data_IF_568438263175
#
_entry.id   IF_568438263175
#
_cell.length_a   1.000
_cell.length_b   1.000
_cell.length_c   1.000
_cell.angle_alpha   90.00
_cell.angle_beta   90.00
_cell.angle_gamma   90.00
#
_symmetry.space_group_name_H-M   'P 1'
#
loop_
_entity.id
_entity.type
_entity.pdbx_description
1 polymer ?
#
# COMPACT_ATOMS: atom_id res chain seq x y z
N UNK A 1 5.87 16.61 -26.27
CA UNK A 1 6.61 16.60 -25.11
C UNK A 1 6.81 17.93 -24.47
N UNK A 2 6.30 18.11 -23.13
CA UNK A 2 6.01 19.97 -22.87
C UNK A 2 7.33 19.68 -21.93
N UNK A 3 7.82 20.94 -22.14
CA UNK A 3 8.88 21.68 -21.76
C UNK A 3 8.48 21.87 -20.07
N UNK A 4 8.67 21.63 -19.43
CA UNK A 4 8.04 21.91 -17.36
C UNK A 4 9.14 23.41 -17.54
N UNK A 5 8.72 24.21 -17.00
CA UNK A 5 9.19 25.84 -17.01
C UNK A 5 9.13 25.87 -15.39
N UNK A 6 10.20 25.60 -14.69
CA UNK A 6 10.13 25.79 -13.04
C UNK A 6 10.16 27.50 -12.67
N UNK A 7 9.91 28.29 -12.77
CA UNK A 7 9.90 29.79 -12.48
C UNK A 7 10.26 29.89 -10.96
N UNK A 8 11.80 30.39 -10.33
CA UNK A 8 12.24 30.62 -8.94
C UNK A 8 11.61 32.05 -8.56
N UNK A 9 11.06 32.50 -8.05
CA UNK A 9 10.97 34.13 -7.97
C UNK A 9 11.67 33.93 -6.52
N UNK A 10 12.91 34.54 -6.61
CA UNK A 10 13.63 35.04 -5.01
C UNK A 10 12.73 36.43 -4.54
N UNK A 11 12.33 36.63 -3.38
CA UNK A 11 11.84 37.71 -3.03
C UNK A 11 12.65 38.38 -1.88
N UNK A 12 13.53 39.26 -2.53
CA UNK A 12 14.45 39.64 -1.36
C UNK A 12 13.94 40.57 -0.31
N UNK A 13 13.95 40.06 1.44
CA UNK A 13 13.30 40.92 2.57
C UNK A 13 12.37 40.09 3.52
N UNK A 14 12.56 39.26 3.66
CA UNK A 14 12.24 38.14 4.64
C UNK A 14 12.80 37.13 5.18
N UNK A 15 13.19 37.22 6.65
CA UNK A 15 14.29 35.95 7.48
C UNK A 15 13.75 34.29 7.16
N UNK A 16 12.41 33.97 6.54
CA UNK A 16 12.18 32.49 5.96
C UNK A 16 11.80 32.47 4.82
N UNK A 17 13.28 31.79 4.09
CA UNK A 17 13.12 32.02 2.56
C UNK A 17 11.70 30.63 2.44
N UNK A 18 10.83 30.95 2.05
CA UNK A 18 9.69 30.63 1.17
C UNK A 18 9.94 30.18 0.17
N UNK A 19 10.38 29.26 -0.49
CA UNK A 19 10.54 28.57 -1.87
C UNK A 19 9.21 28.46 -2.31
N UNK A 20 9.08 29.01 -3.25
CA UNK A 20 7.49 29.04 -4.08
C UNK A 20 8.08 28.60 -5.53
N UNK A 21 7.71 26.91 -5.49
CA UNK A 21 8.09 26.38 -6.98
C UNK A 21 6.12 26.42 -7.32
N UNK A 22 5.91 27.62 -8.44
CA UNK A 22 5.16 27.47 -9.29
C UNK A 22 4.98 26.47 -10.60
N UNK A 23 3.94 25.01 -9.98
CA UNK A 23 4.07 24.46 -11.49
C UNK A 23 3.04 24.89 -11.87
N UNK A 24 3.45 25.54 -13.68
CA UNK A 24 2.06 25.92 -14.80
C UNK A 24 2.43 24.29 -15.45
N UNK A 25 0.93 23.93 -14.94
CA UNK A 25 0.83 22.92 -16.08
C UNK A 25 0.07 23.59 -17.67
N UNK A 26 0.08 23.09 -18.94
CA UNK A 26 -0.46 23.40 -19.81
C UNK A 26 -2.06 22.36 -19.89
N UNK A 27 -2.93 22.71 -20.40
CA UNK A 27 -4.06 21.96 -20.41
C UNK A 27 -3.97 21.71 -21.91
N UNK A 28 -5.40 20.70 -22.46
CA UNK A 28 -4.74 20.10 -23.72
C UNK A 28 -4.90 20.75 -24.73
N UNK A 29 -5.40 22.07 -24.85
CA UNK A 29 -5.62 23.22 -25.83
C UNK A 29 -4.47 23.92 -25.06
N UNK A 30 -3.46 23.64 -24.43
CA UNK A 30 -1.92 24.46 -24.38
C UNK A 30 -2.24 25.72 -23.59
N UNK A 31 -3.17 26.60 -22.69
CA UNK A 31 -3.25 27.33 -22.02
C UNK A 31 -2.88 26.98 -20.59
N UNK A 32 -2.51 28.08 -19.94
CA UNK A 32 -1.16 27.25 -18.91
C UNK A 32 -2.29 27.68 -17.54
N UNK A 33 -2.40 26.84 -17.16
CA UNK A 33 -3.09 26.70 -15.67
C UNK A 33 -3.06 26.75 -14.89
N UNK A 34 -3.13 28.59 -13.97
CA UNK A 34 -2.46 29.21 -12.94
C UNK A 34 -3.60 28.63 -11.80
N UNK A 35 -2.82 27.43 -11.16
CA UNK A 35 -3.39 26.78 -9.78
C UNK A 35 -3.52 27.76 -8.56
N UNK A 36 -4.28 28.39 -8.26
CA UNK A 36 -4.49 29.18 -6.80
C UNK A 36 -4.54 30.82 -7.18
N UNK A 37 -5.23 31.22 -6.86
CA UNK A 37 -5.93 32.75 -6.65
C UNK A 37 -5.02 33.34 -5.58
N UNK A 38 -4.70 32.66 -4.75
CA UNK A 38 -4.02 33.61 -3.48
C UNK A 38 -2.84 33.13 -2.82
N UNK A 39 -1.59 32.95 -3.60
CA UNK A 39 -0.55 32.48 -3.35
C UNK A 39 0.15 31.11 -2.76
N UNK A 40 -0.93 30.63 -2.70
CA UNK A 40 -0.96 29.21 -2.07
C UNK A 40 -0.49 27.92 -2.95
N UNK A 41 0.40 27.20 -2.62
CA UNK A 41 0.51 26.09 -3.00
C UNK A 41 -0.54 25.26 -3.56
N UNK A 42 -0.99 24.74 -4.56
CA UNK A 42 -2.10 23.30 -4.05
C UNK A 42 -1.03 22.05 -4.15
N UNK A 43 -0.78 21.77 -3.19
CA UNK A 43 -0.20 20.16 -2.97
C UNK A 43 -1.59 19.28 -3.32
N UNK A 44 -1.34 18.30 -4.67
CA UNK A 44 -1.62 17.29 -4.87
C UNK A 44 -1.34 16.52 -4.12
N UNK A 45 -2.39 15.56 -3.28
CA UNK A 45 -1.61 14.50 -2.54
C UNK A 45 -2.20 13.28 -3.78
N UNK A 46 -0.65 12.69 -3.97
CA UNK A 46 -0.70 11.69 -5.49
C UNK A 46 -1.49 10.11 -4.47
N UNK A 47 -1.55 9.95 -3.64
CA UNK A 47 -2.70 8.95 -2.72
C UNK A 47 -4.16 9.21 -3.18
N UNK A 48 -4.89 10.28 -2.90
CA UNK A 48 -6.14 10.90 -3.50
C UNK A 48 -6.14 10.86 -4.71
N UNK A 49 -4.92 11.78 -5.65
CA UNK A 49 -4.93 11.68 -7.17
C UNK A 49 -5.12 9.86 -8.18
N UNK A 50 -4.22 8.88 -7.34
CA UNK A 50 -4.63 7.39 -7.53
C UNK A 50 -5.82 7.12 -7.08
N UNK A 51 -6.89 7.51 -6.04
CA UNK A 51 -8.45 7.08 -6.16
C UNK A 51 -8.99 7.73 -6.99
N UNK A 52 -9.05 9.01 -7.64
CA UNK A 52 -9.92 9.43 -8.48
C UNK A 52 -9.79 8.84 -9.98
N UNK A 53 -8.29 8.54 -10.16
CA UNK A 53 -8.73 7.86 -11.33
C UNK A 53 -8.86 6.27 -11.09
N UNK A 54 -9.11 5.64 -10.07
CA UNK A 54 -9.50 4.79 -10.14
C UNK A 54 -8.42 3.60 -10.30
N UNK A 55 -7.37 4.16 -9.07
CA UNK A 55 -6.39 3.25 -9.35
C UNK A 55 -5.57 2.51 -7.98
N UNK A 56 -6.73 3.05 -7.30
CA UNK A 56 -6.28 2.64 -5.59
C UNK A 56 -7.45 1.43 -5.09
N UNK A 57 -7.03 0.84 -4.88
CA UNK A 57 -7.58 -0.66 -4.38
C UNK A 57 -7.22 -1.50 -3.09
N UNK A 58 -8.29 -2.44 -2.01
CA UNK A 58 -8.26 -2.60 -1.14
C UNK A 58 -8.33 -4.20 -0.98
N UNK A 59 -7.61 -4.84 0.18
CA UNK A 59 -8.35 -6.44 0.00
C UNK A 59 -7.87 -6.20 1.25
N UNK A 60 -8.59 -7.29 1.77
CA UNK A 60 -8.53 -8.23 3.65
C UNK A 60 -9.06 -9.51 3.96
N UNK A 61 -8.89 -9.92 4.55
CA UNK A 61 -9.10 -11.21 5.35
C UNK A 61 -9.16 -11.91 6.74
N UNK A 62 -10.06 -12.24 6.97
CA UNK A 62 -10.04 -12.32 8.32
C UNK A 62 -9.76 -13.84 8.70
N UNK A 63 -8.55 -14.04 9.74
CA UNK A 63 -7.94 -15.68 9.57
C UNK A 63 -8.91 -16.61 10.98
N UNK A 64 -10.02 -17.21 11.33
CA UNK A 64 -9.45 -17.20 12.40
C UNK A 64 -8.64 -18.64 12.83
N UNK A 65 -7.29 -18.51 13.55
CA UNK A 65 -6.66 -19.69 13.41
C UNK A 65 -6.04 -19.90 15.18
N UNK A 66 -5.95 -21.68 15.25
CA UNK A 66 -5.92 -21.78 16.36
C UNK A 66 -4.34 -22.61 16.56
N UNK A 67 -3.68 -21.89 15.46
CA UNK A 67 -2.45 -22.25 15.64
C UNK A 67 -0.99 -22.18 13.84
N UNK A 68 -2.03 -21.73 13.22
CA UNK A 68 -1.06 -21.61 12.11
C UNK A 68 -1.63 -20.43 11.02
N UNK A 69 -1.11 -19.76 11.15
CA UNK A 69 -0.45 -18.92 9.68
C UNK A 69 -1.77 -18.19 8.64
N UNK A 70 -2.04 -17.07 8.56
CA UNK A 70 -2.22 -16.20 7.43
C UNK A 70 -1.19 -16.08 6.37
N UNK A 71 -1.10 -16.88 5.06
CA UNK A 71 -0.40 -16.50 4.43
C UNK A 71 -1.28 -15.87 2.86
N UNK A 72 -0.79 -14.47 2.83
CA UNK A 72 -0.86 -13.77 1.29
C UNK A 72 0.12 -13.83 0.31
N UNK A 73 -0.33 -14.22 -0.77
CA UNK A 73 0.81 -14.05 -1.38
C UNK A 73 0.09 -13.07 -2.83
N UNK A 74 0.91 -11.92 -3.52
CA UNK A 74 0.77 -10.94 -3.51
C UNK A 74 1.80 -10.57 -5.04
N UNK A 75 1.20 -10.34 -6.41
CA UNK A 75 2.37 -10.29 -7.39
C UNK A 75 1.80 -9.20 -8.28
N UNK A 76 2.85 -7.61 -8.86
CA UNK A 76 2.98 -6.91 -9.19
C UNK A 76 2.50 -7.67 -10.67
N UNK A 77 2.10 -7.18 -11.48
CA UNK A 77 1.60 -7.46 -13.40
C UNK A 77 2.91 -7.25 -13.78
N UNK A 78 3.03 -7.94 -15.19
CA UNK A 78 4.37 -6.90 -16.18
C UNK A 78 4.05 -5.10 -16.52
N UNK A 79 5.25 -4.71 -15.84
CA UNK A 79 5.51 -3.17 -16.09
C UNK A 79 4.32 -2.22 -14.90
N UNK A 80 4.06 -2.96 -14.02
CA UNK A 80 2.92 -2.62 -12.74
C UNK A 80 4.14 -2.26 -12.05
N UNK A 81 3.87 -1.04 -11.24
CA UNK A 81 4.41 -0.81 -10.14
C UNK A 81 3.79 -0.52 -8.50
N UNK A 82 3.30 -0.67 -8.21
CA UNK A 82 2.58 -1.11 -7.06
C UNK A 82 3.32 -0.56 -5.70
N UNK A 83 2.23 0.60 -5.25
CA UNK A 83 2.84 0.59 -3.76
C UNK A 83 1.79 -0.11 -2.89
N UNK A 84 2.18 -1.08 -2.20
CA UNK A 84 1.27 -1.53 -0.98
C UNK A 84 1.84 -0.85 0.22
N UNK A 85 0.48 -0.79 1.03
CA UNK A 85 0.37 -0.40 2.77
C UNK A 85 -0.17 -1.61 2.94
N UNK A 86 0.61 -2.25 4.36
CA UNK A 86 -0.26 -3.35 5.23
C UNK A 86 -0.22 -2.81 6.31
N UNK A 87 -1.78 -3.28 7.05
CA UNK A 87 -1.98 -3.49 8.54
C UNK A 87 -2.44 -5.02 8.86
N UNK A 88 -2.28 -4.78 10.22
CA UNK A 88 -2.55 -6.05 10.45
C UNK A 88 -3.05 -6.03 12.12
N UNK A 89 -4.19 -6.58 12.44
CA UNK A 89 -4.42 -6.71 13.86
C UNK A 89 -4.72 -8.25 14.24
N UNK A 90 -3.97 -8.22 15.38
CA UNK A 90 -4.57 -9.81 15.87
C UNK A 90 -4.94 -9.44 17.82
N UNK A 91 -6.09 -10.45 17.73
CA UNK A 91 -6.27 -10.71 19.04
C UNK A 91 -5.51 -11.34 20.32
N UNK A 92 -4.37 -11.61 19.49
CA UNK A 92 -3.25 -12.80 20.16
C UNK A 92 -1.92 -11.94 19.92
N UNK A 93 -0.32 -12.61 20.68
CA UNK A 93 0.40 -12.14 19.94
C UNK A 93 1.05 -13.01 18.70
N UNK A 94 1.72 -12.20 18.11
CA UNK A 94 1.55 -12.66 16.13
C UNK A 94 3.01 -12.19 16.08
N UNK A 95 4.00 -13.03 15.08
CA UNK A 95 5.29 -12.73 14.05
C UNK A 95 4.10 -12.41 12.68
N UNK A 96 5.13 -11.18 12.11
CA UNK A 96 4.67 -10.68 10.56
C UNK A 96 5.77 -11.20 10.03
N UNK A 97 5.67 -11.57 8.65
CA UNK A 97 6.83 -11.29 8.05
C UNK A 97 6.91 -11.11 6.72
N UNK A 98 7.51 -10.42 6.16
CA UNK A 98 7.39 -10.37 4.82
C UNK A 98 8.70 -10.90 4.24
N UNK A 99 8.16 -11.67 3.15
CA UNK A 99 9.47 -12.19 2.06
C UNK A 99 9.34 -11.86 0.51
N UNK A 100 10.35 -11.68 -0.30
CA UNK A 100 10.17 -11.19 -1.13
C UNK A 100 10.91 -13.13 -2.65
N UNK A 101 10.17 -12.88 -3.35
CA UNK A 101 11.03 -14.10 -4.27
C UNK A 101 10.13 -15.53 -3.89
N UNK A 102 9.14 -15.18 -3.44
CA UNK A 102 8.56 -16.93 -2.35
C UNK A 102 7.82 -17.61 -4.31
N UNK A 103 8.00 -18.77 -3.85
CA UNK A 103 7.09 -19.65 -4.60
C UNK A 103 5.77 -20.51 -3.98
N UNK A 104 4.55 -20.66 -4.59
CA UNK A 104 3.54 -21.25 -4.23
C UNK A 104 2.66 -21.95 -5.13
N UNK A 105 1.93 -22.46 -4.54
CA UNK A 105 1.03 -23.25 -5.55
C UNK A 105 -0.39 -23.66 -4.67
N UNK A 106 -1.24 -23.55 -5.24
CA UNK A 106 -3.13 -23.31 -4.99
C UNK A 106 -2.96 -22.22 -4.63
N UNK A 107 -4.46 -22.37 -2.75
CA UNK A 107 -4.49 -21.39 -2.57
C UNK A 107 -6.31 -20.68 -3.61
N UNK A 108 -6.81 -19.80 -2.74
CA UNK A 108 -7.87 -19.06 -3.28
C UNK A 108 -7.48 -17.63 -3.93
N UNK A 109 -7.78 -17.88 -5.01
CA UNK A 109 -7.80 -16.36 -5.74
C UNK A 109 -8.39 -15.57 -5.39
N UNK A 110 -7.86 -14.26 -4.86
CA UNK A 110 -8.98 -13.08 -4.11
C UNK A 110 -9.33 -11.83 -5.08
N UNK A 111 -9.73 -11.61 -5.10
CA UNK A 111 -10.74 -10.05 -5.97
C UNK A 111 -10.28 -8.81 -4.99
N UNK A 112 -9.57 -7.96 -5.94
CA UNK A 112 -9.24 -7.20 -4.80
C UNK A 112 -10.58 -5.85 -5.37
N UNK A 113 -10.83 -4.73 -4.07
CA UNK A 113 -11.81 -4.15 -4.16
C UNK A 113 -10.96 -2.92 -4.34
N UNK A 114 -11.72 -2.43 -5.83
CA UNK A 114 -11.48 -0.86 -5.83
C UNK A 114 -11.92 0.12 -4.73
N UNK A 115 -11.24 1.19 -4.65
CA UNK A 115 -11.69 1.91 -3.58
C UNK A 115 -12.70 3.24 -4.40
N UNK A 116 -12.12 3.28 -5.73
CA UNK A 116 -13.16 4.06 -6.41
C UNK A 116 -14.74 3.53 -6.66
N UNK A 117 -15.17 4.14 -6.26
CA UNK A 117 -16.48 2.58 -7.20
C UNK A 117 -17.19 3.24 -8.16
N UNK A 118 -17.15 4.39 -8.45
CA UNK A 118 -17.71 5.06 -10.12
C UNK A 118 -16.69 4.53 -11.34
N UNK A 119 -15.55 4.18 -10.96
CA UNK A 119 -14.31 3.62 -12.12
C UNK A 119 -14.76 2.22 -12.08
N UNK A 120 -14.89 1.79 -13.42
CA UNK A 120 -14.68 0.09 -13.98
C UNK A 120 -13.12 -0.06 -13.97
N UNK A 121 -12.21 -0.65 -13.28
CA UNK A 121 -11.35 -1.21 -13.85
C UNK A 121 -10.63 -2.35 -12.61
N UNK A 122 -9.87 -2.99 -13.11
CA UNK A 122 -9.10 -4.18 -12.60
C UNK A 122 -7.66 -4.06 -12.48
N UNK A 123 -7.51 -4.32 -11.23
CA UNK A 123 -6.04 -4.48 -10.91
C UNK A 123 -5.52 -5.23 -11.41
N UNK A 124 -3.79 -4.40 -11.43
CA UNK A 124 -2.95 -5.40 -11.72
C UNK A 124 -1.76 -6.12 -11.17
N UNK A 125 -2.23 -6.25 -9.59
CA UNK A 125 -2.08 -6.99 -8.80
C UNK A 125 -2.45 -8.17 -8.57
N UNK A 126 -1.94 -9.40 -8.73
CA UNK A 126 -2.78 -10.70 -8.31
C UNK A 126 -2.44 -11.07 -7.08
N UNK A 127 -3.46 -11.20 -6.04
CA UNK A 127 -3.83 -11.96 -4.88
C UNK A 127 -3.94 -13.30 -4.86
N UNK A 128 -3.35 -14.26 -4.13
CA UNK A 128 -3.78 -15.45 -3.27
C UNK A 128 -3.81 -15.89 -1.77
N UNK A 129 -4.88 -16.12 -1.37
CA UNK A 129 -5.11 -16.58 0.07
C UNK A 129 -4.64 -17.98 0.13
N UNK A 130 -4.13 -18.51 1.73
CA UNK A 130 -3.98 -19.62 1.84
C UNK A 130 -3.33 -19.81 0.44
N UNK A 131 -2.12 -20.32 0.21
CA UNK A 131 -1.41 -20.99 -0.93
C UNK A 131 -0.44 -21.78 -0.34
N UNK A 132 -0.34 -23.42 -0.85
CA UNK A 132 0.83 -23.86 -0.17
C UNK A 132 2.11 -23.23 -0.57
N UNK A 133 2.96 -23.06 0.76
CA UNK A 133 4.38 -21.89 0.13
C UNK A 133 5.55 -23.51 0.11
N UNK A 134 6.06 -23.66 -1.60
CA UNK A 134 6.90 -24.37 -1.45
C UNK A 134 8.33 -23.97 -1.34
N UNK A 135 8.15 -22.15 -1.70
CA UNK A 135 9.73 -21.84 -0.89
C UNK A 135 9.16 -20.58 -0.46
N UNK A 136 9.74 -19.99 0.65
CA UNK A 136 9.41 -18.51 1.09
C UNK A 136 10.12 -17.35 0.45
N UNK A 137 11.74 -17.43 -0.09
CA UNK A 137 11.93 -16.60 -0.39
C UNK A 137 12.97 -16.11 0.49
N UNK A 138 13.18 -14.84 0.13
CA UNK A 138 14.38 -13.70 0.81
C UNK A 138 13.22 -13.37 1.84
N UNK A 139 13.87 -13.25 3.46
CA UNK A 139 13.31 -12.81 4.30
C UNK A 139 13.57 -11.05 3.95
N UNK A 140 12.71 -9.88 4.31
CA UNK A 140 13.09 -8.92 3.97
C UNK A 140 12.20 -7.92 5.13
N UNK A 141 11.30 -8.29 5.96
CA UNK A 141 11.16 -7.80 7.13
C UNK A 141 10.40 -8.72 7.82
N UNK A 142 10.29 -8.39 9.09
CA UNK A 142 9.74 -9.25 10.61
C UNK A 142 9.33 -7.82 11.41
N UNK A 143 7.89 -8.26 11.79
CA UNK A 143 7.70 -7.30 13.16
C UNK A 143 6.47 -8.30 13.86
N UNK A 144 6.97 -8.00 15.07
CA UNK A 144 6.13 -8.17 16.44
C UNK A 144 4.58 -7.43 16.40
N UNK A 145 3.17 -8.60 16.40
CA UNK A 145 2.33 -7.76 16.33
C UNK A 145 1.61 -8.09 17.54
N UNK A 146 1.68 -7.29 18.63
CA UNK A 146 1.42 -7.94 20.30
C UNK A 146 0.05 -7.82 20.16
N UNK A 147 -0.89 -8.86 20.54
CA UNK A 147 -2.75 -9.26 20.91
C UNK A 147 -2.74 -8.61 22.14
N UNK A 148 -3.87 -8.21 22.43
CA UNK A 148 -4.21 -7.94 23.77
C UNK A 148 -6.36 -8.51 23.98
N UNK A 149 -6.18 -8.87 25.03
CA UNK A 149 -7.43 -9.33 25.96
C UNK A 149 -8.37 -7.99 26.27
N UNK A 150 -9.09 -7.35 25.41
CA UNK A 150 -9.35 -6.49 25.97
C UNK A 150 -10.24 -5.22 24.60
N UNK A 151 -11.06 -4.50 25.07
CA UNK A 151 -10.93 -3.76 24.21
C UNK A 151 -10.27 -2.27 23.71
N UNK A 152 -8.78 -2.63 24.16
CA UNK A 152 -7.63 -2.12 23.88
C UNK A 152 -6.47 -2.92 22.78
N UNK A 153 -6.89 -3.87 22.31
CA UNK A 153 -6.24 -4.95 21.50
C UNK A 153 -6.46 -4.05 19.92
N UNK A 154 -6.09 -3.18 19.49
CA UNK A 154 -5.73 -2.82 18.50
C UNK A 154 -4.41 -3.03 18.41
N UNK A 155 -3.81 -4.32 17.97
CA UNK A 155 -2.49 -4.44 17.78
C UNK A 155 -1.72 -3.33 16.94
N UNK A 156 -0.99 -2.52 17.41
CA UNK A 156 -0.64 -1.13 16.55
C UNK A 156 -0.45 -1.35 15.47
N UNK A 157 -0.69 -1.54 14.46
CA UNK A 157 -0.38 -1.02 13.41
C UNK A 157 1.09 -0.27 13.79
N UNK A 158 2.27 -0.85 14.23
CA UNK A 158 3.74 -0.74 13.69
C UNK A 158 3.60 0.46 12.62
N UNK A 159 3.53 1.55 12.05
CA UNK A 159 2.94 2.62 10.80
C UNK A 159 2.92 1.69 9.83
N UNK A 160 1.91 2.34 8.57
CA UNK A 160 1.83 1.76 7.79
C UNK A 160 3.32 1.39 6.90
N UNK A 161 3.44 0.13 6.97
CA UNK A 161 4.71 -0.24 5.78
C UNK A 161 4.36 -0.21 4.69
N UNK A 162 5.00 0.60 3.46
CA UNK A 162 4.59 0.99 2.14
C UNK A 162 5.69 -0.05 1.89
N UNK A 163 5.64 -0.99 0.44
CA UNK A 163 6.51 -1.34 0.01
C UNK A 163 6.26 -0.89 -1.78
N UNK A 164 7.19 -0.86 -2.04
CA UNK A 164 7.48 -0.68 -3.97
C UNK A 164 7.08 -2.08 -4.30
N UNK A 165 6.20 -2.75 -5.00
CA UNK A 165 6.97 -3.83 -5.57
C UNK A 165 7.20 -4.52 -6.52
N UNK A 166 8.32 -4.93 -6.81
CA UNK A 166 8.61 -4.65 -8.34
C UNK A 166 8.09 -6.20 -9.23
N UNK A 167 8.25 -5.16 -10.49
CA UNK A 167 7.63 -6.26 -11.08
C UNK A 167 7.35 -7.93 -11.45
N UNK A 168 6.39 -8.73 -11.81
CA UNK A 168 6.43 -10.22 -11.79
C UNK A 168 7.03 -10.84 -10.71
N UNK A 169 7.41 -10.57 -9.51
CA UNK A 169 7.96 -11.19 -8.38
C UNK A 169 7.03 -11.11 -7.18
N UNK A 170 6.74 -12.43 -6.64
CA UNK A 170 5.99 -13.01 -5.44
C UNK A 170 6.46 -12.46 -4.52
N UNK A 171 5.49 -12.07 -3.46
CA UNK A 171 5.71 -11.45 -2.10
C UNK A 171 4.57 -12.06 -1.58
N UNK A 172 5.29 -12.77 -0.21
CA UNK A 172 4.98 -13.78 0.27
C UNK A 172 4.58 -12.73 1.86
N UNK A 173 3.24 -12.47 2.50
CA UNK A 173 3.19 -12.29 3.70
C UNK A 173 2.71 -12.99 4.59
N UNK A 174 3.12 -13.29 5.62
CA UNK A 174 2.85 -14.19 6.83
C UNK A 174 2.90 -13.68 8.18
N UNK A 175 1.63 -14.03 8.62
CA UNK A 175 1.43 -13.91 10.12
C UNK A 175 1.04 -15.35 10.39
N UNK A 176 2.10 -15.34 11.91
CA UNK A 176 2.31 -16.64 12.36
C UNK A 176 1.91 -16.60 14.18
N UNK A 177 1.42 -17.39 14.82
CA UNK A 177 0.95 -17.35 16.38
C UNK A 177 2.13 -17.15 16.51
N UNK A 178 2.26 -16.40 17.88
CA UNK A 178 3.70 -16.75 18.76
C UNK A 178 3.47 -17.29 20.05
N UNK A 179 2.17 -17.99 20.39
CA UNK A 179 1.74 -18.66 20.91
C UNK A 179 1.28 -20.33 20.79
N UNK A 180 0.49 -20.96 21.50
CA UNK A 180 -0.68 -22.36 21.74
C UNK A 180 -1.82 -22.19 21.18
N UNK A 181 -2.09 -20.78 21.84
CA UNK A 181 -3.92 -20.06 21.80
C UNK A 181 -4.06 -20.05 20.42
N UNK A 182 -5.95 -20.20 20.26
CA UNK A 182 -6.35 -19.64 18.98
C UNK A 182 -6.52 -17.94 18.80
N UNK A 183 -6.03 -17.41 17.62
CA UNK A 183 -5.94 -16.11 17.90
C UNK A 183 -6.58 -16.22 16.65
N UNK A 184 -7.48 -14.45 16.23
CA UNK A 184 -8.38 -13.97 15.16
C UNK A 184 -7.16 -13.29 14.24
N UNK A 185 -7.02 -12.93 13.37
CA UNK A 185 -6.06 -11.73 12.97
C UNK A 185 -6.97 -11.61 11.62
N UNK A 186 -6.46 -10.14 11.48
CA UNK A 186 -6.96 -9.12 10.12
C UNK A 186 -5.93 -8.99 9.43
N UNK A 187 -5.25 -9.03 8.18
CA UNK A 187 -4.55 -8.34 7.53
C UNK A 187 -5.22 -7.67 6.67
N UNK A 188 -4.79 -6.46 6.26
CA UNK A 188 -5.38 -5.74 5.25
C UNK A 188 -4.27 -4.96 4.36
N UNK A 189 -4.40 -4.85 3.11
CA UNK A 189 -3.79 -4.17 2.12
C UNK A 189 -4.44 -3.13 1.55
N UNK A 190 -3.87 -2.10 1.37
CA UNK A 190 -4.31 -1.19 0.58
C UNK A 190 -2.74 -0.74 -0.04
N UNK A 191 -3.60 -0.68 -1.87
CA UNK A 191 -2.11 -0.50 -2.90
C UNK A 191 -2.95 0.79 -3.87
N UNK A 192 -1.78 1.30 -4.50
CA UNK A 192 -2.26 1.69 -5.54
C UNK A 192 -1.13 1.73 -6.81
N UNK A 193 -1.29 1.72 -8.75
CA UNK A 193 -0.53 1.54 -9.22
C UNK A 193 -0.71 2.61 -10.05
#
# INVERSE_FOLDING_TARGET
RGLMAILYVERESQPQKAQFVALTQKDKDGNQMITGSDNGVIGVDINHHRLHEGRAFIAWNVYPRSAKLADIVIAAGPGTIAHVSISMESSGDCDFFVYEGSSTTGGTAFTPIRRNRNIAATSNVAMVNDPTVVSTGTLINRQFVTGGTGKKASGGTAGSLEYVLAPLTNYLFRLTNADTSSHTALIELEWYE
#
